data_IF_217473904275
#
_entry.id   IF_217473904275
#
_cell.length_a   1.000
_cell.length_b   1.000
_cell.length_c   1.000
_cell.angle_alpha   90.00
_cell.angle_beta   90.00
_cell.angle_gamma   90.00
#
_symmetry.space_group_name_H-M   'P 1'
#
loop_
_entity.id
_entity.type
_entity.pdbx_description
1 polymer ?
#
# COMPACT_ATOMS: atom_id res chain seq x y z
N UNK A 1 8.66 2.71 -16.05
CA UNK A 1 8.95 3.29 -14.96
C UNK A 1 9.43 4.24 -15.13
N UNK A 2 8.51 5.27 -14.41
CA UNK A 2 9.89 6.97 -14.95
C UNK A 2 10.69 7.21 -13.77
N UNK A 3 11.10 6.49 -12.87
CA UNK A 3 12.35 7.11 -12.41
C UNK A 3 13.42 5.67 -11.88
N UNK A 4 13.31 4.51 -12.71
CA UNK A 4 14.41 3.81 -12.88
C UNK A 4 15.06 3.42 -11.27
N UNK A 5 14.53 3.50 -10.40
CA UNK A 5 14.54 3.26 -8.81
C UNK A 5 14.48 2.38 -8.86
N UNK A 6 15.34 1.21 -8.00
CA UNK A 6 15.04 0.17 -7.20
C UNK A 6 14.33 0.30 -5.74
N UNK A 7 13.46 0.06 -5.44
CA UNK A 7 12.84 -0.22 -3.89
C UNK A 7 13.03 -1.21 -3.38
N UNK A 8 13.17 -1.11 -1.96
CA UNK A 8 12.54 -2.80 -0.96
C UNK A 8 11.41 -2.58 -0.54
N UNK A 9 10.41 -3.24 -0.61
CA UNK A 9 9.04 -3.42 0.35
C UNK A 9 8.88 -4.38 1.04
N UNK A 10 8.70 -4.28 2.39
CA UNK A 10 8.43 -5.73 2.91
C UNK A 10 7.23 -5.37 2.89
N UNK A 11 7.05 -6.94 2.82
CA UNK A 11 5.12 -7.23 2.91
C UNK A 11 5.41 -8.19 4.16
N UNK A 12 3.63 -8.90 4.43
CA UNK A 12 2.88 -9.33 5.33
C UNK A 12 3.08 -10.96 5.13
N UNK A 13 3.39 -11.73 6.03
CA UNK A 13 3.00 -13.13 5.78
C UNK A 13 2.23 -13.71 5.36
N UNK A 14 0.63 -13.05 5.36
CA UNK A 14 -0.26 -13.50 4.95
C UNK A 14 -0.29 -12.71 2.67
N UNK A 15 0.54 -11.06 1.97
CA UNK A 15 0.79 -11.60 1.12
C UNK A 15 1.70 -12.16 0.74
N UNK A 16 2.61 -12.69 1.05
CA UNK A 16 3.72 -13.66 0.88
C UNK A 16 3.18 -14.72 0.62
N UNK A 17 2.21 -15.95 1.28
CA UNK A 17 1.16 -16.77 1.27
C UNK A 17 1.05 -16.40 -0.26
N UNK A 18 -0.22 -15.59 -0.44
CA UNK A 18 -1.12 -15.15 -1.70
C UNK A 18 0.13 -14.64 -2.89
N UNK A 19 1.14 -14.34 -2.66
CA UNK A 19 2.08 -14.86 -3.94
C UNK A 19 2.57 -15.96 -4.19
N UNK A 20 3.08 -16.91 -3.29
CA UNK A 20 2.91 -18.18 -3.28
C UNK A 20 2.33 -19.00 -3.99
N UNK A 21 0.70 -18.83 -3.71
CA UNK A 21 -0.36 -19.29 -4.43
C UNK A 21 -0.47 -18.89 -5.71
N UNK A 22 0.12 -17.83 -6.13
CA UNK A 22 -0.41 -17.32 -7.54
C UNK A 22 0.98 -17.67 -8.00
N UNK A 23 2.26 -18.43 -7.91
CA UNK A 23 3.44 -18.54 -8.44
C UNK A 23 3.23 -20.01 -8.73
N UNK A 24 2.24 -20.62 -7.66
CA UNK A 24 2.09 -22.13 -8.26
C UNK A 24 0.75 -21.93 -9.38
N UNK A 25 -0.48 -21.30 -9.51
CA UNK A 25 -0.89 -21.05 -10.36
C UNK A 25 -0.27 -20.73 -11.82
N UNK A 26 0.74 -19.63 -11.57
CA UNK A 26 1.72 -19.09 -12.79
C UNK A 26 2.25 -20.69 -13.19
N UNK A 27 2.96 -21.92 -12.33
CA UNK A 27 3.68 -23.17 -12.46
C UNK A 27 2.29 -24.35 -13.15
N UNK A 28 1.42 -23.83 -12.94
CA UNK A 28 0.68 -24.61 -13.45
C UNK A 28 0.28 -24.62 -14.72
N UNK A 29 0.10 -23.11 -15.06
CA UNK A 29 -0.32 -22.58 -16.31
C UNK A 29 0.92 -22.99 -17.30
N UNK A 30 1.89 -23.21 -16.63
CA UNK A 30 3.06 -23.69 -17.78
C UNK A 30 4.03 -22.41 -17.98
N UNK A 31 4.01 -21.56 -16.88
CA UNK A 31 4.37 -20.02 -17.45
C UNK A 31 6.35 -20.11 -17.18
N UNK A 32 6.84 -21.06 -16.42
CA UNK A 32 8.05 -21.44 -16.14
C UNK A 32 8.99 -22.41 -17.40
N UNK A 33 8.50 -22.53 -17.88
CA UNK A 33 8.37 -23.70 -18.66
C UNK A 33 8.58 -22.48 -20.51
N UNK A 34 7.74 -21.03 -20.53
CA UNK A 34 7.42 -20.48 -21.67
C UNK A 34 8.49 -19.43 -20.90
N UNK A 35 8.94 -18.83 -19.64
CA UNK A 35 9.82 -17.76 -19.74
C UNK A 35 10.76 -18.37 -18.84
N UNK A 36 11.31 -19.28 -19.12
CA UNK A 36 12.83 -19.71 -18.64
C UNK A 36 13.28 -19.70 -16.96
N UNK A 37 12.75 -18.29 -16.38
CA UNK A 37 13.19 -17.88 -15.05
C UNK A 37 12.42 -16.65 -14.43
N UNK A 38 11.40 -17.39 -13.79
CA UNK A 38 10.09 -16.10 -12.89
C UNK A 38 10.63 -15.58 -12.31
N UNK A 39 12.01 -15.56 -11.58
CA UNK A 39 12.32 -14.64 -10.47
C UNK A 39 12.80 -13.33 -11.42
N UNK A 40 13.07 -14.03 -12.54
CA UNK A 40 13.25 -12.40 -13.65
C UNK A 40 12.42 -11.44 -14.22
N UNK A 41 11.11 -12.18 -13.96
CA UNK A 41 10.11 -12.10 -14.78
C UNK A 41 9.02 -11.05 -14.17
N UNK A 42 8.16 -10.34 -14.87
CA UNK A 42 7.48 -9.88 -14.40
C UNK A 42 6.21 -10.45 -13.54
N UNK A 43 5.77 -9.50 -12.58
CA UNK A 43 5.22 -10.36 -10.72
C UNK A 43 3.95 -10.48 -11.65
N UNK A 44 3.52 -9.17 -12.33
CA UNK A 44 1.68 -9.69 -12.60
C UNK A 44 1.85 -9.56 -14.25
N UNK A 45 1.13 -11.20 -14.59
CA UNK A 45 1.49 -11.33 -16.62
C UNK A 45 0.08 -11.52 -16.41
N UNK A 46 -0.34 -11.58 -18.31
CA UNK A 46 -1.81 -12.02 -18.49
C UNK A 46 -1.56 -13.77 -18.93
N UNK A 47 -2.34 -14.25 -18.02
CA UNK A 47 -2.78 -15.39 -17.87
C UNK A 47 -4.03 -16.05 -19.59
N UNK A 48 -4.53 -15.16 -20.03
CA UNK A 48 -6.14 -15.30 -20.15
C UNK A 48 -6.12 -15.30 -22.02
N UNK A 49 -5.24 -14.39 -22.26
CA UNK A 49 -4.88 -13.88 -23.61
C UNK A 49 -3.35 -14.00 -24.54
N UNK A 50 -3.34 -14.18 -25.62
CA UNK A 50 -2.24 -14.28 -26.06
C UNK A 50 -1.79 -12.30 -26.32
N UNK A 51 -0.32 -12.67 -26.26
CA UNK A 51 0.93 -13.24 -25.77
C UNK A 51 0.43 -13.82 -24.18
N UNK A 52 0.59 -15.30 -24.27
CA UNK A 52 0.48 -15.61 -22.68
C UNK A 52 1.87 -15.04 -21.84
N UNK A 53 1.86 -14.98 -20.45
CA UNK A 53 2.54 -14.49 -19.66
C UNK A 53 3.76 -13.39 -19.88
N UNK A 54 3.03 -12.18 -20.98
CA UNK A 54 3.18 -10.74 -21.55
C UNK A 54 2.98 -10.01 -19.98
N UNK A 55 3.43 -8.86 -19.76
CA UNK A 55 3.11 -8.21 -19.25
C UNK A 55 2.24 -7.77 -19.09
N UNK A 56 1.37 -7.43 -17.66
CA UNK A 56 0.05 -7.09 -17.75
C UNK A 56 0.24 -5.16 -17.66
N UNK A 57 -0.72 -4.76 -18.38
CA UNK A 57 -0.53 -3.58 -18.61
C UNK A 57 -1.60 -3.11 -17.61
N UNK A 58 -1.40 -1.82 -17.22
CA UNK A 58 -2.12 -0.87 -16.27
C UNK A 58 -3.20 -0.37 -17.09
N UNK A 59 -3.81 -0.72 -18.47
CA UNK A 59 -4.96 -1.04 -18.72
C UNK A 59 -6.46 -1.38 -18.22
N UNK A 60 -5.28 -2.64 -17.99
CA UNK A 60 -5.90 -4.00 -17.87
C UNK A 60 -6.28 -4.17 -16.67
N UNK A 61 -5.52 -3.61 -15.49
CA UNK A 61 -5.99 -3.06 -13.80
C UNK A 61 -7.11 -2.39 -13.51
N UNK A 62 -6.79 -1.22 -14.60
CA UNK A 62 -7.88 0.06 -14.86
C UNK A 62 -9.40 -0.85 -15.05
N UNK A 63 -9.76 -1.42 -16.38
CA UNK A 63 -10.44 -2.05 -17.00
C UNK A 63 -11.38 -2.90 -15.23
N UNK A 64 -10.11 -3.91 -14.95
CA UNK A 64 -10.48 -4.79 -14.15
C UNK A 64 -11.17 -4.41 -12.82
N UNK A 65 -10.92 -3.29 -12.49
CA UNK A 65 -11.59 -2.16 -11.49
C UNK A 65 -12.82 -1.59 -12.26
N UNK A 66 -12.81 -0.77 -13.42
CA UNK A 66 -14.44 -0.76 -13.62
C UNK A 66 -15.21 -1.70 -13.81
N UNK A 67 -14.65 -3.13 -13.97
CA UNK A 67 -15.53 -4.10 -14.22
C UNK A 67 -16.22 -4.60 -12.64
N UNK A 68 -15.33 -4.36 -11.47
CA UNK A 68 -15.92 -4.62 -10.43
C UNK A 68 -16.65 -3.68 -9.63
N UNK A 69 -16.47 -3.02 -9.99
CA UNK A 69 -17.21 -1.38 -9.57
C UNK A 69 -18.67 -1.44 -9.92
N UNK A 70 -18.72 -2.53 -11.03
CA UNK A 70 -20.32 -2.63 -11.96
C UNK A 70 -21.18 -3.93 -11.23
N UNK A 71 -19.57 -4.60 -10.97
CA UNK A 71 -20.30 -5.88 -10.71
C UNK A 71 -21.12 -5.86 -8.91
N UNK A 72 -20.04 -4.48 -7.97
CA UNK A 72 -20.52 -4.62 -6.79
C UNK A 72 -21.19 -3.05 -6.41
N UNK A 73 -22.16 -2.81 -8.08
CA UNK A 73 -23.03 -2.15 -7.49
C UNK A 73 -23.41 -1.38 -5.93
N UNK A 74 -23.50 -0.26 -5.66
CA UNK A 74 -23.83 0.22 -4.26
C UNK A 74 -23.25 -0.50 -3.29
N UNK A 75 -22.26 -1.44 -3.43
CA UNK A 75 -21.21 -1.96 -2.44
C UNK A 75 -19.49 -1.37 -2.52
N UNK A 76 -19.30 -0.66 -3.40
CA UNK A 76 -18.17 0.14 -3.74
C UNK A 76 -18.26 1.60 -4.02
N UNK A 77 -17.92 2.93 -3.80
CA UNK A 77 -17.98 3.86 -3.58
C UNK A 77 -18.38 4.44 -5.38
N UNK A 78 -18.77 5.04 -6.02
CA UNK A 78 -18.77 5.16 -7.74
C UNK A 78 -17.67 5.64 -7.97
N UNK A 79 -16.76 6.24 -7.36
CA UNK A 79 -15.43 6.96 -7.60
C UNK A 79 -14.17 6.11 -7.20
N UNK A 80 -14.46 4.52 -7.06
CA UNK A 80 -13.32 3.60 -6.65
C UNK A 80 -12.61 3.62 -7.76
N UNK A 81 -11.20 3.52 -8.02
CA UNK A 81 -10.10 3.27 -8.57
C UNK A 81 -8.76 2.72 -7.88
N UNK A 82 -8.49 2.24 -8.72
CA UNK A 82 -6.99 1.42 -8.08
C UNK A 82 -5.96 2.59 -7.11
N UNK A 83 -6.21 3.70 -7.08
CA UNK A 83 -5.85 5.08 -6.19
C UNK A 83 -6.15 4.66 -4.98
N UNK A 84 -7.75 4.99 -4.84
CA UNK A 84 -7.91 4.61 -3.06
C UNK A 84 -7.70 3.39 -2.81
N UNK A 85 -6.78 2.56 -2.92
CA UNK A 85 -6.59 1.62 -2.05
C UNK A 85 -5.53 1.90 -1.81
N UNK A 86 -4.16 2.50 -2.73
CA UNK A 86 -3.21 3.50 -2.16
C UNK A 86 -3.52 4.61 -1.21
N UNK A 87 -4.50 5.19 -0.82
CA UNK A 87 -4.86 6.47 -0.19
C UNK A 87 -4.96 5.80 0.97
N UNK A 88 -6.21 4.58 1.18
CA UNK A 88 -6.49 3.86 2.10
C UNK A 88 -5.23 3.32 2.95
N UNK A 89 -4.59 2.67 2.38
CA UNK A 89 -3.47 2.01 2.43
C UNK A 89 -2.40 3.44 3.40
N UNK A 90 -2.18 4.21 2.94
CA UNK A 90 -1.10 5.47 3.03
C UNK A 90 -1.90 6.21 4.46
N UNK A 91 -3.17 6.29 4.60
CA UNK A 91 -3.81 6.89 5.69
C UNK A 91 -4.01 5.81 6.69
N UNK A 92 -4.25 5.14 6.41
CA UNK A 92 -4.30 3.72 7.78
C UNK A 92 -2.78 3.69 8.34
N UNK A 93 -1.43 3.63 7.68
CA UNK A 93 -0.29 3.47 7.79
C UNK A 93 -0.09 4.88 8.83
N UNK A 94 -0.22 5.62 8.55
CA UNK A 94 -0.19 7.30 9.06
C UNK A 94 -0.95 7.70 10.36
N UNK A 95 -2.31 6.32 10.65
CA UNK A 95 -3.20 6.72 11.17
C UNK A 95 -2.79 5.83 12.52
N UNK A 96 -2.14 4.72 11.94
CA UNK A 96 -1.22 3.87 13.06
C UNK A 96 0.04 4.38 13.31
N UNK A 97 0.04 5.78 13.58
CA UNK A 97 1.87 6.82 13.69
C UNK A 97 2.68 6.16 12.92
N UNK A 98 2.84 6.05 12.25
CA UNK A 98 4.12 5.26 11.24
C UNK A 98 4.42 6.60 10.29
N UNK A 99 5.74 6.91 10.67
CA UNK A 99 6.39 8.02 10.48
C UNK A 99 6.48 8.27 8.94
N UNK A 100 6.10 9.58 8.57
CA UNK A 100 5.90 10.02 7.16
C UNK A 100 6.56 9.70 6.13
N UNK A 101 7.86 9.59 6.36
CA UNK A 101 8.64 9.13 5.87
C UNK A 101 8.80 8.14 5.40
N UNK A 102 8.37 7.01 5.88
CA UNK A 102 8.80 5.46 6.08
C UNK A 102 7.55 5.70 4.67
N UNK A 103 6.29 6.06 5.18
CA UNK A 103 4.53 5.66 4.53
C UNK A 103 4.99 6.56 2.89
N UNK A 104 6.04 6.96 2.49
CA UNK A 104 6.48 8.23 1.39
C UNK A 104 7.21 7.17 0.36
N UNK A 105 8.49 6.68 1.27
CA UNK A 105 9.19 5.32 0.93
C UNK A 105 8.82 4.70 0.17
N UNK A 106 7.44 3.98 1.35
CA UNK A 106 6.94 2.62 1.23
C UNK A 106 5.72 2.74 -0.22
N UNK A 107 5.15 3.65 -0.42
CA UNK A 107 4.72 4.27 -1.88
C UNK A 107 5.49 4.62 -2.75
N UNK A 108 6.63 4.84 -2.62
CA UNK A 108 7.49 5.14 -3.97
C UNK A 108 7.52 6.87 -4.40
N UNK A 109 6.85 7.56 -3.24
CA UNK A 109 7.24 8.90 -3.69
C UNK A 109 8.88 9.30 -3.78
N UNK A 110 9.17 10.07 -4.70
CA UNK A 110 10.43 10.66 -4.98
C UNK A 110 10.33 11.85 -3.94
N UNK A 111 9.29 12.46 -3.78
CA UNK A 111 9.02 13.76 -2.36
C UNK A 111 8.35 13.56 -1.80
N UNK A 112 9.09 13.88 -0.47
CA UNK A 112 7.97 13.33 0.64
C UNK A 112 6.61 14.61 0.73
N UNK A 113 7.02 16.17 -0.20
CA UNK A 113 5.91 17.08 -0.07
C UNK A 113 4.65 16.47 -0.34
N UNK A 114 4.84 15.29 -1.00
CA UNK A 114 3.71 14.68 -2.05
C UNK A 114 2.85 13.74 -1.12
N UNK A 115 3.52 13.37 -0.37
CA UNK A 115 2.95 12.90 0.74
C UNK A 115 2.31 13.55 2.05
N UNK A 116 3.10 14.99 2.35
CA UNK A 116 2.09 16.13 3.28
C UNK A 116 1.47 16.23 2.42
N UNK A 117 1.76 17.31 1.05
CA UNK A 117 0.54 17.71 0.70
C UNK A 117 -1.04 16.98 0.60
N UNK A 118 -0.67 15.10 0.56
CA UNK A 118 -2.03 14.49 0.38
C UNK A 118 -2.55 14.29 2.17
N UNK A 119 -1.93 14.26 2.78
CA UNK A 119 -2.50 13.56 3.98
C UNK A 119 -2.17 14.40 5.44
N UNK A 120 -1.59 15.93 4.94
CA UNK A 120 -1.02 16.54 6.11
C UNK A 120 -2.29 17.06 7.43
N UNK A 121 -4.00 16.63 7.01
CA UNK A 121 -4.95 16.56 7.70
C UNK A 121 -4.48 15.75 8.96
N UNK A 122 -3.99 14.41 8.90
CA UNK A 122 -3.25 13.49 9.44
C UNK A 122 -3.05 13.77 10.70
N UNK A 123 -1.44 14.28 9.99
CA UNK A 123 -0.43 15.04 10.90
C UNK A 123 -1.27 16.14 12.28
N UNK A 124 -2.34 16.79 11.73
CA UNK A 124 -3.12 17.94 12.58
C UNK A 124 -3.44 16.71 14.10
N UNK A 125 -4.25 15.84 13.46
CA UNK A 125 -5.29 15.08 14.25
C UNK A 125 -4.11 14.19 14.87
N UNK A 126 -2.20 13.47 14.60
CA UNK A 126 -1.65 13.40 15.56
C UNK A 126 -1.17 13.70 15.97
N UNK A 127 -0.86 15.42 16.10
CA UNK A 127 -0.51 16.28 16.89
C UNK A 127 -1.24 16.50 18.30
N UNK A 128 -2.81 16.73 17.91
CA UNK A 128 -3.78 16.64 19.11
C UNK A 128 -3.95 15.37 19.85
N UNK A 129 -3.74 13.97 19.75
CA UNK A 129 -3.26 12.93 20.11
C UNK A 129 -2.18 12.88 21.07
N UNK A 130 -1.10 13.64 20.76
CA UNK A 130 0.38 13.70 21.19
C UNK A 130 0.08 14.51 22.18
N UNK A 131 -0.16 15.64 22.17
CA UNK A 131 -0.53 16.63 23.47
C UNK A 131 -1.36 15.86 24.44
N UNK A 132 -2.21 15.15 24.18
CA UNK A 132 -3.18 14.41 25.57
C UNK A 132 -2.10 13.54 26.04
N UNK A 133 -1.26 12.87 24.86
CA UNK A 133 -0.60 11.65 25.68
C UNK A 133 0.51 12.08 26.61
N UNK A 134 0.99 13.38 26.38
CA UNK A 134 2.33 14.28 26.90
C UNK A 134 1.72 14.74 28.28
N UNK A 135 0.05 14.88 28.06
CA UNK A 135 -0.64 15.38 29.66
C UNK A 135 -0.63 14.09 30.62
N UNK A 136 -0.89 12.98 29.74
CA UNK A 136 -0.98 11.83 30.24
C UNK A 136 0.53 11.61 31.08
N UNK A 137 1.21 11.33 30.56
CA UNK A 137 2.60 11.42 31.03
C UNK A 137 2.77 12.11 32.34
N UNK A 138 2.97 13.72 31.84
CA UNK A 138 3.27 14.48 32.89
C UNK A 138 2.35 14.88 34.35
N UNK A 139 1.15 14.12 33.73
CA UNK A 139 0.14 14.41 35.06
C UNK A 139 0.78 13.52 36.54
N UNK A 140 1.97 12.63 36.12
CA UNK A 140 2.10 11.40 37.60
C UNK A 140 3.41 12.43 37.88
N UNK A 141 4.26 13.33 37.17
CA UNK A 141 5.26 14.06 37.52
C UNK A 141 4.71 15.13 38.55
N UNK A 142 3.41 15.84 38.81
CA UNK A 142 2.46 16.68 39.45
C UNK A 142 2.69 16.39 40.87
N UNK A 143 2.63 14.90 41.30
CA UNK A 143 2.29 14.18 42.33
C UNK A 143 3.27 14.10 43.55
N UNK A 144 4.30 14.33 42.83
CA UNK A 144 5.52 14.21 44.09
C UNK A 144 6.42 15.47 44.50
N UNK A 145 5.32 16.96 44.77
CA UNK A 145 6.15 18.19 45.33
C UNK A 145 5.34 17.27 47.32
N UNK A 146 6.21 17.42 47.71
CA UNK A 146 6.04 16.99 49.43
C UNK A 146 5.58 18.38 49.65
N UNK A 147 4.51 18.59 50.11
CA UNK A 147 4.28 19.83 51.56
C UNK A 147 4.99 20.37 52.42
N UNK A 148 5.06 21.19 52.01
CA UNK A 148 6.02 22.21 52.83
C UNK A 148 5.26 22.86 53.94
#
# INVERSE_FOLDING_TARGET
MKNGGFRRIYISDELDRLYGEYLWRLCDAGADLAVGDLDCWWVFVNLAREPRFAPMRAETVAWQVRRLRRDLEGRVPAGFTPHWLRHTHATALLMSGIAEHVVSRRLGHLDIQTTQNLYGWVSEDAEQRSVAQWQQLTAGWRTDEPDR
#
